data_IF_445607093780
#
_entry.id   IF_445607093780
#
_cell.length_a   1.000
_cell.length_b   1.000
_cell.length_c   1.000
_cell.angle_alpha   90.00
_cell.angle_beta   90.00
_cell.angle_gamma   90.00
#
_symmetry.space_group_name_H-M   'P 1'
#
loop_
_entity.id
_entity.type
_entity.pdbx_description
1 polymer ?
#
# COMPACT_ATOMS: atom_id res chain seq x y z
N UNK A 1 -9.68 9.72 7.61
CA UNK A 1 -9.26 9.45 7.24
C UNK A 1 -9.35 8.03 8.29
N UNK A 2 -8.00 7.11 8.54
CA UNK A 2 -7.58 5.54 9.15
C UNK A 2 -6.68 6.25 10.03
N UNK A 3 -7.35 5.11 11.10
CA UNK A 3 -6.72 5.49 12.66
C UNK A 3 -5.65 4.07 12.45
N UNK A 4 -4.07 4.70 12.16
CA UNK A 4 -2.92 3.75 11.96
C UNK A 4 -2.86 2.92 12.66
N UNK A 5 -2.32 1.73 12.93
CA UNK A 5 -2.12 0.76 14.26
C UNK A 5 -0.78 0.75 14.55
N UNK A 6 0.29 0.96 13.58
CA UNK A 6 1.45 0.50 13.71
C UNK A 6 1.91 2.10 14.45
N UNK A 7 1.09 3.28 14.17
CA UNK A 7 1.36 4.43 15.16
C UNK A 7 0.72 4.08 16.38
N UNK A 8 -0.47 3.43 16.49
CA UNK A 8 -0.98 3.26 17.69
C UNK A 8 0.09 2.51 18.57
N UNK A 9 0.27 0.91 17.77
CA UNK A 9 1.27 0.26 18.89
C UNK A 9 2.47 0.95 19.41
N UNK A 10 2.94 1.94 18.86
CA UNK A 10 4.26 2.60 19.02
C UNK A 10 3.96 3.40 19.92
N UNK A 11 3.05 3.99 20.21
CA UNK A 11 2.57 5.31 21.51
C UNK A 11 2.43 4.39 22.20
N UNK A 12 1.73 3.30 22.28
CA UNK A 12 2.01 2.25 23.54
C UNK A 12 2.52 1.41 23.88
N UNK A 13 3.54 0.98 23.11
CA UNK A 13 4.58 0.29 23.67
C UNK A 13 5.90 0.54 23.08
N UNK A 14 6.07 1.27 22.28
CA UNK A 14 7.56 1.64 21.40
C UNK A 14 7.48 0.41 20.25
N UNK A 15 8.44 0.99 19.01
CA UNK A 15 9.03 0.59 17.99
C UNK A 15 9.40 -0.60 18.11
N UNK A 16 10.14 -1.09 19.13
CA UNK A 16 11.20 -2.79 19.44
C UNK A 16 10.58 -3.28 20.06
N UNK A 17 8.80 -3.69 20.64
CA UNK A 17 8.71 -4.46 21.49
C UNK A 17 7.62 -5.40 21.24
N UNK A 18 8.32 -6.24 20.65
CA UNK A 18 7.47 -7.70 20.16
C UNK A 18 6.27 -8.21 20.97
N UNK A 19 6.70 -8.13 22.59
CA UNK A 19 5.32 -8.64 22.95
C UNK A 19 4.81 -8.08 23.93
N UNK A 20 3.43 -7.58 24.03
CA UNK A 20 2.76 -6.95 24.48
C UNK A 20 2.35 -6.97 25.94
N UNK A 21 2.79 -6.15 26.95
CA UNK A 21 1.68 -6.46 28.24
C UNK A 21 0.12 -6.62 28.27
N UNK A 22 -0.03 -6.82 29.58
CA UNK A 22 -1.82 -6.16 29.69
C UNK A 22 -2.31 -4.86 29.54
N UNK A 23 -1.03 -3.90 29.90
CA UNK A 23 -1.51 -2.52 29.86
C UNK A 23 -1.17 -1.90 29.13
N UNK A 24 -0.42 -2.25 27.97
CA UNK A 24 0.26 -2.21 26.85
C UNK A 24 -1.46 -2.25 25.99
N UNK A 25 -1.52 -3.32 25.95
CA UNK A 25 -2.98 -3.66 25.36
C UNK A 25 -3.65 -3.01 25.59
N UNK A 26 -4.34 -2.70 26.87
CA UNK A 26 -5.45 -1.73 26.98
C UNK A 26 -5.11 -0.11 26.58
N UNK A 27 -4.03 0.39 26.50
CA UNK A 27 -3.30 1.49 25.76
C UNK A 27 -3.82 1.44 24.32
N UNK A 28 -3.90 0.39 23.73
CA UNK A 28 -4.04 0.34 22.20
C UNK A 28 -5.97 0.32 21.84
N UNK A 29 -6.41 -0.70 22.76
CA UNK A 29 -7.81 -0.43 23.13
C UNK A 29 -8.03 0.70 23.32
N UNK A 30 -7.62 1.98 24.18
CA UNK A 30 -8.04 3.26 24.28
C UNK A 30 -7.94 3.70 23.43
N UNK A 31 -6.90 4.06 22.50
CA UNK A 31 -6.59 4.90 21.73
C UNK A 31 -6.86 4.58 20.32
N UNK A 32 -7.29 3.45 19.97
CA UNK A 32 -8.54 3.24 18.69
C UNK A 32 -9.80 3.47 19.25
N UNK A 33 -10.39 3.65 20.48
CA UNK A 33 -11.47 4.20 20.51
C UNK A 33 -11.61 5.71 19.78
N UNK A 34 -10.67 6.56 20.43
CA UNK A 34 -9.91 7.76 20.76
C UNK A 34 -10.40 8.12 19.56
N UNK A 35 -9.32 7.46 18.61
CA UNK A 35 -9.67 7.94 16.63
C UNK A 35 -11.26 7.43 16.40
N UNK A 36 -11.29 6.32 16.73
CA UNK A 36 -12.63 5.99 16.23
C UNK A 36 -13.85 7.22 16.48
N UNK A 37 -13.90 7.50 18.02
CA UNK A 37 -14.80 8.64 18.48
C UNK A 37 -14.29 9.88 17.60
N UNK A 38 -13.17 10.26 17.59
CA UNK A 38 -12.45 11.13 16.43
C UNK A 38 -13.17 11.24 14.75
N UNK A 39 -13.57 10.45 14.61
CA UNK A 39 -14.34 10.32 13.47
C UNK A 39 -13.40 9.71 11.92
N UNK A 40 -12.41 8.69 13.04
CA UNK A 40 -11.57 8.19 11.77
C UNK A 40 -12.74 6.81 11.34
N UNK A 41 -12.59 6.41 10.30
CA UNK A 41 -13.56 5.99 9.00
C UNK A 41 -13.22 4.12 9.82
N UNK A 42 -11.80 4.22 10.03
CA UNK A 42 -11.57 2.56 10.67
C UNK A 42 -10.00 2.49 10.54
N UNK A 43 -9.59 1.05 11.11
CA UNK A 43 -8.14 0.83 11.46
C UNK A 43 -7.18 0.47 10.23
N UNK A 44 -6.16 0.74 9.64
CA UNK A 44 -5.52 0.63 9.03
C UNK A 44 -4.00 -0.25 9.26
N UNK A 45 -3.76 -1.71 9.14
CA UNK A 45 -2.93 -2.55 9.41
C UNK A 45 -1.62 -2.69 8.51
N UNK A 46 -0.47 -2.42 8.94
CA UNK A 46 0.83 -2.94 8.44
C UNK A 46 1.68 -4.06 8.63
N UNK A 47 0.69 -5.09 8.17
CA UNK A 47 1.60 -6.26 8.98
C UNK A 47 2.82 -6.52 8.18
N UNK A 48 3.29 -6.43 7.11
CA UNK A 48 5.01 -6.57 6.78
C UNK A 48 5.83 -5.39 7.34
N UNK A 49 5.43 -4.05 8.19
CA UNK A 49 6.20 -3.18 8.87
C UNK A 49 5.93 -3.44 10.04
N UNK A 50 7.43 -3.07 10.57
CA UNK A 50 7.82 -2.89 12.19
C UNK A 50 6.63 -1.65 12.32
N UNK A 51 5.76 -1.40 13.78
CA UNK A 51 5.93 -2.45 14.79
C UNK A 51 5.01 -3.59 14.29
N UNK A 52 3.83 -3.33 13.51
CA UNK A 52 2.42 -4.35 13.19
C UNK A 52 3.42 -5.71 12.78
N UNK A 53 4.03 -5.76 12.23
CA UNK A 53 4.58 -6.78 11.71
C UNK A 53 5.28 -7.88 13.39
N UNK A 54 4.86 -7.48 14.41
CA UNK A 54 5.54 -8.25 15.65
C UNK A 54 4.23 -9.11 16.03
N UNK A 55 3.04 -8.62 15.81
CA UNK A 55 1.76 -8.94 16.75
C UNK A 55 1.85 -10.50 15.67
N UNK A 56 1.53 -11.52 16.83
CA UNK A 56 0.93 -13.06 16.53
C UNK A 56 -0.45 -12.55 16.05
N UNK A 57 -1.41 -13.35 15.34
CA UNK A 57 -2.73 -13.31 14.60
C UNK A 57 -3.97 -13.27 16.31
N UNK A 58 -3.34 -14.40 17.21
CA UNK A 58 -3.88 -13.68 18.32
C UNK A 58 -3.98 -12.31 19.12
N UNK A 59 -2.50 -12.02 18.92
CA UNK A 59 -2.61 -10.80 19.87
C UNK A 59 -2.96 -9.47 18.56
N UNK A 60 -2.76 -9.99 17.17
CA UNK A 60 -3.78 -8.75 16.52
C UNK A 60 -5.40 -8.39 16.68
N UNK A 61 -5.90 -9.91 16.65
CA UNK A 61 -7.48 -9.86 17.44
C UNK A 61 -7.55 -9.51 18.38
N UNK A 62 -6.76 -9.77 19.40
CA UNK A 62 -6.96 -8.72 20.35
C UNK A 62 -6.72 -7.18 20.21
N UNK A 63 -6.11 -7.12 19.89
CA UNK A 63 -5.46 -5.54 19.56
C UNK A 63 -6.91 -4.71 19.29
N UNK A 64 -7.72 -5.46 18.60
CA UNK A 64 -8.32 -5.20 17.05
C UNK A 64 -10.11 -5.39 17.86
N UNK A 65 -9.77 -5.71 19.33
CA UNK A 65 -11.38 -5.99 19.75
C UNK A 65 -12.42 -5.01 19.92
N UNK A 66 -11.79 -3.61 20.20
CA UNK A 66 -12.74 -2.45 19.79
C UNK A 66 -13.37 -2.48 18.44
N UNK A 67 -12.90 -3.13 17.57
CA UNK A 67 -14.21 -3.04 16.29
C UNK A 67 -14.53 -3.95 15.83
N UNK A 68 -15.10 -5.24 17.61
CA UNK A 68 -15.76 -6.29 16.89
C UNK A 68 -17.45 -6.36 16.49
N UNK A 69 -17.99 -6.53 16.40
CA UNK A 69 -19.20 -6.88 15.48
C UNK A 69 -19.65 -4.77 15.35
N UNK A 70 -18.50 -3.99 14.77
CA UNK A 70 -18.83 -3.12 14.47
C UNK A 70 -18.92 -2.43 13.49
N UNK A 71 -19.09 -2.85 12.26
CA UNK A 71 -19.10 -2.92 11.05
C UNK A 71 -18.08 -1.92 10.50
N UNK A 72 -17.00 -1.20 11.35
CA UNK A 72 -16.01 -0.42 10.77
C UNK A 72 -15.20 -1.33 10.12
N UNK A 73 -14.81 -0.92 9.29
CA UNK A 73 -13.40 -1.78 8.11
C UNK A 73 -12.05 -1.33 8.78
N UNK A 74 -11.15 -2.61 8.34
CA UNK A 74 -9.68 -3.05 8.66
C UNK A 74 -9.37 -2.58 7.31
N UNK A 75 -8.46 -2.24 6.83
CA UNK A 75 -7.53 -2.23 6.13
C UNK A 75 -6.29 -2.92 6.47
N UNK A 76 -5.53 -3.26 5.30
CA UNK A 76 -4.28 -4.25 6.06
C UNK A 76 -3.26 -4.44 4.83
N UNK A 77 -2.14 -4.20 4.72
CA UNK A 77 -1.11 -4.42 4.09
C UNK A 77 -0.85 -5.48 5.09
N UNK A 78 -0.79 -6.42 4.35
CA UNK A 78 -0.66 -8.28 4.62
C UNK A 78 0.92 -8.45 4.93
N UNK A 79 0.99 -9.25 5.63
CA UNK A 79 2.29 -9.90 6.51
C UNK A 79 3.30 -10.17 5.39
N UNK A 80 2.82 -10.88 4.31
CA UNK A 80 3.54 -11.25 3.11
C UNK A 80 2.85 -10.85 1.86
N UNK A 81 3.30 -10.57 0.96
CA UNK A 81 2.54 -10.61 -0.73
C UNK A 81 3.58 -11.32 -2.04
N UNK A 82 4.57 -12.02 -1.31
CA UNK A 82 5.25 -12.91 -1.99
C UNK A 82 5.11 -14.35 -1.77
N UNK A 83 5.44 -15.51 -1.36
CA UNK A 83 5.78 -16.65 -1.50
C UNK A 83 4.62 -16.81 -0.01
N UNK A 84 4.43 -16.20 0.98
CA UNK A 84 3.68 -16.47 1.57
C UNK A 84 2.13 -15.66 1.58
N UNK A 85 2.00 -14.94 0.38
CA UNK A 85 0.65 -14.30 0.09
C UNK A 85 -0.34 -15.15 0.99
N UNK A 86 -0.69 -16.22 0.19
CA UNK A 86 -1.32 -16.84 0.77
C UNK A 86 -1.95 -17.19 1.81
N UNK A 87 -0.90 -17.63 2.82
CA UNK A 87 -1.05 -17.92 4.34
C UNK A 87 -1.83 -16.31 4.60
N UNK A 88 -0.65 -15.10 4.18
CA UNK A 88 -1.19 -14.08 5.24
C UNK A 88 -2.71 -14.19 4.80
N UNK A 89 -3.51 -14.28 3.62
CA UNK A 89 -4.37 -13.86 3.14
C UNK A 89 -5.79 -14.70 4.03
N UNK A 90 -4.99 -16.25 4.68
CA UNK A 90 -5.87 -16.76 5.17
C UNK A 90 -5.53 -16.41 6.92
N UNK A 91 -4.69 -15.86 7.38
CA UNK A 91 -4.83 -14.94 8.68
C UNK A 91 -6.06 -14.19 8.41
N UNK A 92 -6.02 -12.97 7.04
CA UNK A 92 -6.69 -11.39 7.37
C UNK A 92 -8.42 -12.46 7.48
N UNK A 93 -8.78 -13.45 6.76
CA UNK A 93 -9.85 -14.24 6.77
C UNK A 93 -10.01 -14.64 8.03
N UNK A 94 -9.18 -15.16 9.24
CA UNK A 94 -9.22 -16.01 10.63
C UNK A 94 -9.58 -14.38 11.39
N UNK A 95 -8.97 -13.06 10.93
CA UNK A 95 -9.22 -12.34 11.73
C UNK A 95 -10.52 -11.78 11.56
N UNK A 96 -11.02 -11.38 10.31
CA UNK A 96 -12.46 -11.28 9.90
C UNK A 96 -13.55 -11.72 10.56
N UNK A 97 -13.52 -14.02 10.72
CA UNK A 97 -14.53 -14.21 11.18
C UNK A 97 -14.41 -13.97 12.72
N UNK A 98 -12.82 -13.87 13.75
CA UNK A 98 -13.25 -13.61 14.83
C UNK A 98 -14.01 -12.15 15.31
N UNK A 99 -13.63 -11.48 14.75
CA UNK A 99 -14.46 -9.91 15.03
C UNK A 99 -15.09 -9.52 14.38
N UNK A 100 -16.25 -10.29 13.46
CA UNK A 100 -17.19 -10.36 12.87
C UNK A 100 -17.05 -8.88 12.09
N UNK A 101 -16.32 -8.12 11.10
CA UNK A 101 -15.98 -6.42 10.76
C UNK A 101 -15.20 -6.66 9.54
N UNK A 102 -15.84 -6.07 8.40
CA UNK A 102 -15.21 -5.87 7.01
C UNK A 102 -13.72 -6.08 6.70
N UNK A 103 -12.89 -6.56 6.38
CA UNK A 103 -11.87 -6.41 6.14
C UNK A 103 -11.57 -6.12 4.90
N UNK A 104 -10.91 -5.52 4.37
CA UNK A 104 -10.38 -4.80 2.83
C UNK A 104 -8.72 -5.24 2.66
N UNK A 105 -8.22 -6.31 2.35
CA UNK A 105 -7.26 -6.75 1.55
C UNK A 105 -6.46 -5.69 1.07
N UNK A 106 -5.57 -4.63 1.51
CA UNK A 106 -5.11 -3.27 0.48
C UNK A 106 -4.23 -3.87 -0.67
N UNK A 107 -4.43 -3.19 -1.88
CA UNK A 107 -3.23 -3.40 -2.77
C UNK A 107 -3.05 -4.35 -2.92
N UNK A 108 -3.78 -5.73 -3.12
CA UNK A 108 -3.92 -7.07 -3.55
C UNK A 108 -2.36 -7.43 -4.56
N UNK A 109 -1.76 -7.65 -4.84
CA UNK A 109 -0.52 -8.36 -5.76
C UNK A 109 -0.31 -10.23 -5.23
N UNK A 110 0.52 -10.18 -5.94
CA UNK A 110 1.56 -11.74 -5.54
C UNK A 110 3.15 -11.44 -6.16
N UNK A 111 4.04 -10.59 -4.89
CA UNK A 111 5.45 -9.97 -5.20
C UNK A 111 6.03 -11.54 -5.97
N UNK A 112 7.15 -11.17 -6.77
CA UNK A 112 8.10 -12.00 -7.86
C UNK A 112 7.23 -12.96 -8.56
N UNK A 113 8.05 -13.60 -9.49
CA UNK A 113 7.98 -14.49 -10.89
C UNK A 113 7.44 -15.83 -10.53
N UNK A 114 7.57 -16.23 -9.81
CA UNK A 114 7.69 -17.35 -9.00
C UNK A 114 5.95 -17.70 -8.66
N UNK A 115 5.60 -16.68 -7.99
CA UNK A 115 4.43 -16.97 -7.69
C UNK A 115 3.27 -16.09 -8.50
N UNK A 116 3.49 -15.20 -9.70
CA UNK A 116 2.68 -14.59 -10.73
C UNK A 116 1.72 -15.84 -11.52
N UNK A 117 0.75 -15.47 -11.41
CA UNK A 117 -0.52 -16.34 -12.36
C UNK A 117 -0.92 -17.60 -11.79
N UNK A 118 -0.38 -17.66 -10.39
CA UNK A 118 -0.44 -19.14 -9.52
C UNK A 118 -1.00 -18.77 -8.16
N UNK A 119 -0.53 -17.07 -7.30
CA UNK A 119 -0.64 -17.25 -6.15
C UNK A 119 -2.31 -15.84 -6.11
N UNK A 120 -2.23 -15.34 -6.93
CA UNK A 120 -3.48 -14.26 -7.59
C UNK A 120 -5.01 -14.97 -8.11
N UNK A 121 -5.27 -15.96 -8.38
CA UNK A 121 -6.38 -16.66 -8.49
C UNK A 121 -7.05 -17.66 -7.43
N UNK A 122 -5.58 -18.00 -6.54
CA UNK A 122 -5.89 -19.19 -5.56
C UNK A 122 -6.54 -18.01 -4.04
N UNK A 123 -5.92 -16.56 -4.07
CA UNK A 123 -6.86 -15.67 -2.90
C UNK A 123 -7.90 -15.34 -3.77
N UNK A 124 -8.28 -14.44 -5.25
CA UNK A 124 -9.47 -14.36 -5.09
C UNK A 124 -10.13 -15.82 -5.03
N UNK A 125 -10.08 -17.16 -4.99
CA UNK A 125 -10.85 -18.19 -4.75
C UNK A 125 -11.18 -18.12 -3.26
N UNK A 126 -10.18 -18.14 -2.20
CA UNK A 126 -9.70 -17.93 -1.37
C UNK A 126 -11.17 -17.00 -0.60
N UNK A 127 -11.04 -15.68 -1.18
CA UNK A 127 -11.95 -14.73 -0.57
C UNK A 127 -13.29 -14.71 -1.03
N UNK A 128 -13.71 -15.98 -2.42
CA UNK A 128 -14.96 -15.84 -2.73
C UNK A 128 -15.89 -17.27 -1.56
N UNK A 129 -15.01 -18.06 -1.06
CA UNK A 129 -15.22 -18.60 -0.27
C UNK A 129 -15.61 -18.25 0.51
N UNK A 130 -15.27 -17.37 1.71
CA UNK A 130 -15.03 -16.48 2.81
C UNK A 130 -16.42 -15.53 2.83
N UNK A 131 -16.49 -15.42 1.59
CA UNK A 131 -17.42 -14.50 1.29
C UNK A 131 -18.73 -15.39 1.15
N UNK A 132 -18.96 -16.35 1.11
CA UNK A 132 -20.00 -17.63 0.52
C UNK A 132 -20.43 -17.93 2.32
N UNK A 133 -19.59 -18.13 2.94
CA UNK A 133 -19.48 -18.07 4.48
C UNK A 133 -20.17 -17.23 5.30
N UNK A 134 -20.50 -15.99 4.67
CA UNK A 134 -20.88 -14.74 5.33
C UNK A 134 -19.81 -13.76 5.73
N UNK A 135 -18.55 -13.89 5.14
CA UNK A 135 -17.18 -12.99 5.45
C UNK A 135 -17.38 -11.45 4.99
N UNK A 136 -17.28 -10.90 5.42
CA UNK A 136 -16.66 -9.45 4.61
C UNK A 136 -15.37 -9.38 4.25
N UNK A 137 -15.61 -9.53 3.05
CA UNK A 137 -13.98 -9.58 3.05
C UNK A 137 -13.92 -8.95 1.49
N UNK A 138 -12.80 -8.29 1.03
CA UNK A 138 -12.89 -7.28 -0.41
C UNK A 138 -11.45 -7.51 -0.36
N UNK A 139 -10.75 -6.67 -1.47
CA UNK A 139 -9.85 -6.13 -1.72
C UNK A 139 -9.03 -4.69 -2.20
N UNK A 140 -8.73 -4.20 -2.89
CA UNK A 140 -8.20 -2.94 -3.51
C UNK A 140 -6.75 -3.20 -4.26
N UNK A 141 -6.51 -2.38 -5.45
CA UNK A 141 -5.62 -2.84 -6.32
C UNK A 141 -5.33 -1.44 -6.94
N UNK A 142 -4.06 -1.23 -7.22
CA UNK A 142 -3.54 0.22 -8.09
C UNK A 142 -2.67 -0.59 -9.46
N UNK A 143 -3.49 0.26 -10.43
CA UNK A 143 -3.17 -0.18 -11.90
C UNK A 143 -1.60 -0.20 -12.31
N UNK A 144 -0.42 -0.40 -11.39
CA UNK A 144 1.18 -0.50 -11.97
C UNK A 144 1.66 -1.65 -11.40
N UNK A 145 2.60 -2.29 -12.70
CA UNK A 145 3.57 -3.59 -12.65
C UNK A 145 4.43 -3.51 -10.90
N UNK A 146 4.76 -1.98 -10.93
CA UNK A 146 5.82 -1.49 -9.79
C UNK A 146 5.10 -1.04 -8.61
N UNK A 147 5.47 -1.43 -7.13
CA UNK A 147 5.50 -0.62 -5.71
C UNK A 147 6.43 0.05 -5.26
N UNK A 148 5.88 1.26 -4.67
CA UNK A 148 6.52 1.77 -3.69
C UNK A 148 6.63 2.18 -2.66
N UNK A 149 7.85 1.78 -1.71
CA UNK A 149 7.64 2.38 -0.04
C UNK A 149 9.08 2.53 0.39
N UNK A 150 9.29 2.30 1.18
CA UNK A 150 10.98 2.46 2.06
C UNK A 150 11.90 1.52 1.88
N UNK A 151 13.20 1.60 0.97
CA UNK A 151 13.90 0.78 0.98
C UNK A 151 14.29 -0.67 2.04
N UNK A 152 14.39 0.32 3.59
CA UNK A 152 14.40 -0.64 4.51
C UNK A 152 13.44 -1.98 4.93
N UNK A 153 12.51 -1.90 4.11
CA UNK A 153 11.46 -2.85 4.02
C UNK A 153 11.91 -4.39 3.11
N UNK A 154 13.16 -3.90 2.49
CA UNK A 154 13.73 -4.82 2.07
C UNK A 154 14.76 -6.18 2.73
N UNK A 155 14.99 -4.85 4.14
CA UNK A 155 15.00 -5.82 5.03
C UNK A 155 14.59 -6.66 6.08
N UNK A 156 15.33 -7.71 6.93
CA UNK A 156 14.30 -8.67 7.57
C UNK A 156 13.71 -7.85 8.67
N UNK A 157 12.58 -7.69 9.12
CA UNK A 157 11.94 -6.89 10.12
C UNK A 157 12.53 -6.67 11.31
N UNK A 158 13.06 -7.98 12.19
CA UNK A 158 13.44 -7.88 13.23
C UNK A 158 15.10 -6.65 13.51
N UNK A 159 15.34 -6.50 11.77
CA UNK A 159 16.84 -5.68 11.79
C UNK A 159 16.10 -4.33 12.50
N UNK A 160 15.11 -3.89 12.14
CA UNK A 160 14.04 -2.81 12.90
C UNK A 160 13.83 -2.11 14.07
N UNK A 161 13.88 -3.60 14.89
CA UNK A 161 13.92 -3.28 16.50
C UNK A 161 14.62 -2.17 17.08
N UNK A 162 13.98 -1.25 17.84
CA UNK A 162 15.06 -0.59 18.23
C UNK A 162 14.79 1.14 17.64
N UNK A 163 14.04 0.72 16.40
CA UNK A 163 13.92 1.98 15.20
C UNK A 163 15.38 2.36 14.21
N UNK A 164 15.28 2.97 12.79
CA UNK A 164 15.93 3.13 12.51
C UNK A 164 16.81 4.02 12.56
N UNK A 165 16.99 4.52 13.74
CA UNK A 165 18.45 4.89 14.15
C UNK A 165 19.49 4.29 14.74
N UNK A 166 18.66 3.07 15.65
CA UNK A 166 18.93 2.00 16.14
C UNK A 166 20.01 0.90 15.05
N UNK A 167 19.13 0.71 13.71
CA UNK A 167 19.44 -0.09 13.12
C UNK A 167 20.60 0.41 11.80
N UNK A 168 20.75 2.34 11.65
CA UNK A 168 21.67 2.99 11.29
C UNK A 168 23.15 3.00 11.72
N UNK A 169 22.90 2.40 13.19
CA UNK A 169 24.12 2.48 14.42
C UNK A 169 24.49 0.85 14.28
N UNK A 170 23.55 -0.01 13.93
CA UNK A 170 23.89 -1.33 13.53
C UNK A 170 24.80 -1.28 12.15
N UNK A 171 24.08 -1.01 11.21
CA UNK A 171 24.86 -0.70 9.97
C UNK A 171 26.17 -0.25 9.33
N UNK A 172 26.61 0.27 10.74
CA UNK A 172 27.99 0.59 10.71
C UNK A 172 28.64 -0.69 10.87
N UNK A 173 27.85 -2.00 11.53
CA UNK A 173 28.72 -3.16 12.37
C UNK A 173 29.35 -4.11 11.05
N UNK A 174 30.39 -4.36 10.35
CA UNK A 174 30.63 -5.85 9.47
C UNK A 174 30.09 -6.89 10.51
N UNK A 175 30.22 -7.27 11.53
CA UNK A 175 29.56 -8.69 12.14
C UNK A 175 27.86 -8.69 11.75
N UNK A 176 27.09 -7.38 11.97
CA UNK A 176 26.12 -7.14 11.94
C UNK A 176 25.78 -7.71 10.44
N UNK A 177 26.50 -6.36 9.81
CA UNK A 177 25.92 -6.43 7.99
C UNK A 177 26.44 -8.54 7.49
N UNK A 178 27.37 -9.14 8.11
CA UNK A 178 27.48 -10.30 7.69
C UNK A 178 25.73 -11.21 7.93
N UNK A 179 26.09 -11.23 9.69
CA UNK A 179 24.66 -11.73 10.01
C UNK A 179 23.46 -11.43 9.11
N UNK A 180 23.00 -10.29 8.63
CA UNK A 180 21.99 -9.60 7.78
C UNK A 180 22.22 -10.11 6.61
N UNK A 181 23.09 -10.28 6.08
CA UNK A 181 23.10 -10.79 4.48
C UNK A 181 23.08 -12.38 4.14
N UNK A 182 23.40 -13.39 5.59
CA UNK A 182 23.19 -14.66 5.69
C UNK A 182 22.00 -14.52 5.63
N UNK A 183 21.00 -14.06 6.91
CA UNK A 183 19.41 -14.17 7.25
C UNK A 183 18.07 -13.17 5.89
N UNK A 184 19.00 -12.96 4.76
CA UNK A 184 18.76 -12.32 3.55
C UNK A 184 18.88 -13.42 2.35
N UNK A 185 19.97 -13.66 2.75
CA UNK A 185 19.96 -15.09 1.43
C UNK A 185 19.18 -16.08 1.70
N UNK A 186 19.18 -16.67 3.27
CA UNK A 186 18.25 -17.91 3.54
C UNK A 186 16.75 -17.56 3.91
N UNK A 187 16.36 -16.58 4.35
CA UNK A 187 15.24 -16.36 4.92
C UNK A 187 13.94 -16.66 4.42
N UNK A 188 12.93 -16.87 4.72
CA UNK A 188 11.54 -16.97 3.50
C UNK A 188 10.21 -17.18 4.48
N UNK A 189 10.67 -16.29 5.69
CA UNK A 189 9.45 -16.09 6.89
C UNK A 189 9.39 -14.97 7.23
N UNK A 190 9.42 -13.46 6.09
CA UNK A 190 9.10 -12.29 6.32
C UNK A 190 9.40 -12.18 4.69
N UNK A 191 8.61 -11.27 4.13
CA UNK A 191 8.76 -10.65 2.78
C UNK A 191 10.20 -9.93 2.09
N UNK A 192 10.58 -11.18 1.73
CA UNK A 192 12.37 -11.21 0.98
C UNK A 192 12.27 -10.12 -0.53
N UNK A 193 11.83 -9.42 -0.48
CA UNK A 193 11.57 -8.85 -1.80
C UNK A 193 12.98 -9.21 -3.17
N UNK A 194 14.42 -8.68 -2.07
CA UNK A 194 15.28 -8.75 -2.70
C UNK A 194 15.61 -10.31 -3.60
N UNK A 195 15.59 -11.50 -2.97
CA UNK A 195 15.22 -12.50 -3.33
C UNK A 195 14.24 -13.20 -4.70
N UNK A 196 12.81 -12.30 -4.02
CA UNK A 196 11.54 -12.57 -5.26
C UNK A 196 11.51 -11.38 -6.43
N UNK A 197 12.45 -10.46 -6.32
CA UNK A 197 12.36 -10.02 -7.72
C UNK A 197 13.79 -9.69 -7.80
N UNK A 198 15.11 -9.34 -7.46
CA UNK A 198 16.05 -9.42 -7.74
C UNK A 198 16.94 -7.74 -6.90
N UNK A 199 17.97 -7.26 -7.26
CA UNK A 199 18.44 -6.16 -7.06
C UNK A 199 18.63 -5.09 -8.19
N UNK A 200 18.14 -6.22 -9.64
CA UNK A 200 18.23 -4.87 -10.57
C UNK A 200 16.80 -4.62 -10.94
N UNK A 201 15.92 -5.00 -9.78
CA UNK A 201 14.10 -4.27 -9.82
C UNK A 201 13.87 -3.72 -8.90
N UNK A 202 14.81 -3.31 -7.56
CA UNK A 202 14.87 -2.39 -6.61
C UNK A 202 15.62 -1.20 -6.80
N UNK A 203 14.73 0.22 -7.36
CA UNK A 203 15.29 1.61 -7.40
C UNK A 203 15.15 1.96 -6.65
N UNK A 204 15.99 3.13 -5.96
CA UNK A 204 15.96 3.60 -4.98
C UNK A 204 15.84 5.42 -6.26
N UNK A 205 14.57 5.91 -5.75
CA UNK A 205 13.50 6.79 -5.46
C UNK A 205 13.52 7.97 -5.46
N UNK A 206 13.67 8.16 -3.97
CA UNK A 206 13.79 9.23 -3.09
C UNK A 206 14.72 9.03 -1.97
N UNK A 207 15.70 9.73 -2.13
CA UNK A 207 16.70 10.03 -0.84
C UNK A 207 17.16 11.46 -0.36
N UNK A 208 16.87 11.20 1.01
CA UNK A 208 16.74 12.35 1.96
C UNK A 208 18.20 13.02 1.47
N UNK A 209 19.12 12.42 1.83
CA UNK A 209 20.72 13.32 1.74
C UNK A 209 21.16 13.54 0.48
N UNK A 210 21.10 14.85 0.36
CA UNK A 210 21.34 15.35 -1.25
C UNK A 210 22.95 15.14 -1.73
N UNK A 211 24.09 14.46 -1.57
CA UNK A 211 24.92 14.12 -1.48
C UNK A 211 24.87 12.82 -2.24
N UNK A 212 23.65 11.99 -1.71
CA UNK A 212 23.58 10.53 -2.23
C UNK A 212 22.52 10.45 -3.61
N UNK A 213 21.66 11.28 -3.71
CA UNK A 213 20.72 11.57 -5.21
C UNK A 213 21.12 11.28 -6.22
N UNK A 214 22.89 11.04 -6.73
CA UNK A 214 22.89 10.90 -7.82
C UNK A 214 22.42 9.40 -8.15
N UNK A 215 22.00 8.86 -6.95
CA UNK A 215 21.41 7.70 -6.98
C UNK A 215 20.32 7.50 -7.33
N UNK A 216 19.21 8.05 -7.29
CA UNK A 216 18.04 8.47 -7.49
C UNK A 216 17.69 7.73 -9.24
N UNK A 217 16.82 6.54 -9.37
CA UNK A 217 16.46 6.34 -10.50
C UNK A 217 17.51 5.07 -10.59
N UNK A 218 18.78 4.97 -10.08
CA UNK A 218 19.30 3.67 -10.27
C UNK A 218 18.71 2.84 -9.28
N UNK A 219 19.02 1.24 -10.13
CA UNK A 219 18.46 -0.07 -9.45
C UNK A 219 20.18 -0.61 -8.61
N UNK A 220 19.61 -0.86 -7.03
CA UNK A 220 20.59 -1.67 -6.09
C UNK A 220 21.63 -1.95 -6.77
N UNK A 221 21.37 -2.85 -8.45
CA UNK A 221 22.47 -3.55 -8.93
C UNK A 221 23.11 -2.63 -9.72
N UNK A 222 22.40 -1.76 -10.25
CA UNK A 222 23.58 -0.82 -11.04
C UNK A 222 24.56 0.00 -9.96
N UNK A 223 23.85 0.40 -8.83
CA UNK A 223 24.70 1.31 -7.37
C UNK A 223 26.15 0.27 -7.72
N UNK A 224 25.88 -0.77 -7.28
CA UNK A 224 26.44 -1.88 -6.60
C UNK A 224 27.63 -2.05 -7.67
N UNK A 225 27.64 -1.94 -9.68
CA UNK A 225 28.23 -2.20 -10.34
C UNK A 225 28.91 -0.68 -10.69
N UNK A 226 28.31 0.30 -10.14
CA UNK A 226 29.18 1.80 -10.07
C UNK A 226 30.48 1.73 -8.89
N UNK A 227 29.93 1.20 -7.98
CA UNK A 227 30.69 1.23 -6.56
C UNK A 227 31.91 0.03 -6.78
N UNK A 228 31.80 -1.09 -7.68
CA UNK A 228 32.59 -2.16 -7.72
C UNK A 228 32.48 -3.29 -6.83
N UNK A 229 31.03 -3.15 -6.06
CA UNK A 229 30.88 -3.52 -4.89
C UNK A 229 29.45 -5.11 -5.08
N UNK A 230 29.20 -5.86 -4.17
CA UNK A 230 27.94 -6.75 -4.21
C UNK A 230 27.02 -5.89 -3.71
N UNK A 231 26.14 -6.12 -4.21
CA UNK A 231 24.25 -5.83 -4.11
C UNK A 231 24.38 -5.25 -2.66
N UNK A 232 24.71 -6.34 -1.88
CA UNK A 232 23.94 -6.41 -0.40
C UNK A 232 25.21 -5.34 0.34
N UNK A 233 26.51 -5.34 0.31
CA UNK A 233 27.30 -4.13 0.45
C UNK A 233 26.48 -2.67 0.17
N UNK A 234 26.28 -2.58 -1.52
CA UNK A 234 26.09 -1.24 -2.01
C UNK A 234 24.55 -0.94 -0.74
N UNK A 235 23.75 -1.94 -1.08
CA UNK A 235 22.12 -1.54 -0.35
C UNK A 235 22.50 -1.24 1.22
N UNK A 236 23.31 -1.74 2.17
CA UNK A 236 23.93 -1.24 3.29
C UNK A 236 24.15 -0.09 3.55
N UNK A 237 25.55 0.46 2.84
CA UNK A 237 26.27 1.32 2.72
C UNK A 237 25.05 3.04 2.07
N UNK A 238 24.39 2.53 1.07
CA UNK A 238 23.08 3.17 1.16
C UNK A 238 22.24 3.73 2.25
N UNK A 239 21.75 2.84 2.83
CA UNK A 239 20.81 2.71 3.97
C UNK A 239 21.45 3.62 5.07
N UNK A 240 22.84 2.89 5.78
CA UNK A 240 23.41 3.50 6.81
C UNK A 240 23.72 4.90 6.65
N UNK A 241 24.34 5.23 5.15
CA UNK A 241 24.71 6.80 4.71
C UNK A 241 23.43 7.59 4.51
N UNK A 242 22.39 7.52 4.46
CA UNK A 242 21.00 7.68 4.35
C UNK A 242 20.36 8.35 5.35
N UNK A 243 20.75 7.25 6.44
CA UNK A 243 20.36 6.85 8.04
C UNK A 243 18.47 6.22 7.37
N UNK A 244 18.95 5.29 6.93
CA UNK A 244 17.53 4.73 6.36
C UNK A 244 16.34 5.39 5.70
N UNK A 245 16.52 6.87 5.03
CA UNK A 245 15.26 7.39 5.10
C UNK A 245 15.64 7.59 3.15
N UNK A 246 14.96 6.55 2.70
CA UNK A 246 15.52 6.11 1.10
C UNK A 246 14.08 5.60 0.79
N UNK A 247 13.23 6.36 -0.18
CA UNK A 247 12.44 5.44 -0.82
C UNK A 247 12.61 4.47 -2.43
N UNK A 248 11.77 3.74 -2.18
CA UNK A 248 12.35 2.42 -3.62
C UNK A 248 11.09 2.56 -4.58
N UNK A 249 11.38 2.31 -5.55
CA UNK A 249 10.54 1.80 -6.70
C UNK A 249 10.84 0.08 -6.55
N UNK A 250 9.79 -0.73 -6.57
CA UNK A 250 10.43 -2.00 -7.29
C UNK A 250 9.10 -2.66 -7.87
N UNK A 251 9.83 -3.33 -9.29
CA UNK A 251 8.62 -3.87 -10.06
C UNK A 251 8.82 -5.48 -9.64
N UNK A 252 7.37 -5.66 -9.33
CA UNK A 252 6.83 -6.62 -8.42
C UNK A 252 5.41 -7.34 -8.72
N UNK A 253 4.82 -7.32 -9.72
CA UNK A 253 4.14 -7.61 -10.20
C UNK A 253 3.70 -8.27 -11.71
N UNK A 254 3.19 -8.87 -12.14
CA UNK A 254 2.21 -9.09 -13.43
C UNK A 254 0.97 -8.22 -13.42
N UNK A 255 1.21 -8.12 -14.69
CA UNK A 255 0.09 -7.12 -15.19
C UNK A 255 -1.20 -7.98 -15.32
N UNK A 256 -1.34 -9.57 -15.83
CA UNK A 256 -2.42 -10.19 -15.86
C UNK A 256 -3.08 -10.69 -14.93
N UNK A 257 -1.92 -10.81 -13.36
CA UNK A 257 -2.71 -10.67 -11.88
C UNK A 257 -3.34 -9.71 -11.81
N UNK A 258 -2.82 -8.69 -12.39
CA UNK A 258 -3.76 -6.97 -11.82
C UNK A 258 -4.98 -6.86 -12.67
N UNK A 259 -4.83 -7.82 -13.97
CA UNK A 259 -6.41 -7.85 -14.52
C UNK A 259 -7.09 -8.45 -14.09
N UNK A 260 -6.97 -9.86 -13.46
CA UNK A 260 -7.90 -10.80 -12.72
C UNK A 260 -8.21 -9.70 -11.41
N UNK A 261 -7.12 -9.39 -10.34
CA UNK A 261 -8.24 -8.65 -9.52
C UNK A 261 -9.21 -7.50 -10.10
N UNK A 262 -8.54 -6.88 -10.99
CA UNK A 262 -9.83 -5.46 -11.58
C UNK A 262 -11.04 -6.51 -11.97
N UNK A 263 -10.82 -8.00 -11.77
CA UNK A 263 -11.98 -7.98 -12.90
C UNK A 263 -12.93 -8.32 -11.72
N UNK A 264 -12.49 -9.09 -10.51
CA UNK A 264 -13.16 -9.39 -9.19
C UNK A 264 -14.55 -8.01 -8.81
N UNK A 265 -15.36 -8.40 -8.84
CA UNK A 265 -16.74 -7.66 -8.28
C UNK A 265 -16.61 -6.94 -6.77
N UNK A 266 -15.26 -7.04 -5.95
CA UNK A 266 -15.36 -7.09 -4.95
C UNK A 266 -14.27 -5.86 -4.48
N UNK A 267 -13.45 -5.62 -5.58
CA UNK A 267 -12.16 -4.97 -5.88
C UNK A 267 -12.40 -3.86 -5.88
N UNK A 268 -11.67 -2.66 -5.08
CA UNK A 268 -11.67 -1.45 -5.57
C UNK A 268 -10.04 -1.11 -6.67
N UNK A 269 -10.11 0.40 -7.07
CA UNK A 269 -8.98 0.76 -7.38
C UNK A 269 -8.56 1.87 -6.94
N UNK A 270 -7.38 2.15 -6.11
CA UNK A 270 -6.74 2.88 -4.88
C UNK A 270 -5.47 3.16 -5.73
N UNK A 271 -5.06 4.53 -5.57
CA UNK A 271 -3.40 5.22 -5.93
C UNK A 271 -2.42 4.50 -4.86
N UNK A 272 -2.60 4.31 -3.63
CA UNK A 272 -1.52 3.75 -2.65
C UNK A 272 -0.22 4.67 -3.30
N UNK A 273 -1.22 6.13 -3.08
CA UNK A 273 0.42 7.16 -3.68
C UNK A 273 0.81 7.65 -2.21
N UNK A 274 2.55 7.45 -2.27
CA UNK A 274 3.14 8.16 -1.47
C UNK A 274 4.01 9.36 -1.83
N UNK A 275 4.33 10.59 -0.80
CA UNK A 275 4.55 12.20 -1.84
C UNK A 275 5.88 11.94 -1.18
N UNK A 276 6.66 11.59 -1.08
CA UNK A 276 8.28 11.93 -0.83
C UNK A 276 8.38 13.55 -1.44
N UNK A 277 9.54 13.69 -0.58
CA UNK A 277 9.45 15.70 -0.81
C UNK A 277 10.64 15.60 -1.63
N UNK A 278 11.26 14.59 -1.88
CA UNK A 278 12.39 14.62 -3.00
C UNK A 278 12.80 13.64 -3.69
N UNK A 279 13.74 13.62 -4.93
CA UNK A 279 13.34 12.75 -5.94
C UNK A 279 12.39 12.23 -7.13
N UNK A 280 12.37 11.02 -7.62
CA UNK A 280 11.26 10.72 -8.21
C UNK A 280 10.34 9.74 -7.48
N UNK A 281 8.96 10.41 -8.22
CA UNK A 281 7.61 9.75 -7.71
C UNK A 281 7.39 8.49 -8.28
N UNK A 282 6.71 6.97 -7.60
CA UNK A 282 5.72 6.34 -8.53
C UNK A 282 4.82 7.12 -9.44
N UNK A 283 5.11 7.04 -10.80
CA UNK A 283 3.61 7.65 -11.82
C UNK A 283 2.04 7.58 -11.09
N UNK A 284 1.97 6.48 -10.56
CA UNK A 284 0.62 6.16 -9.42
C UNK A 284 0.27 7.99 -8.94
N UNK A 285 0.97 8.54 -8.29
CA UNK A 285 0.43 9.60 -7.68
C UNK A 285 -0.26 10.72 -8.61
N UNK A 286 0.47 11.01 -9.88
CA UNK A 286 -0.30 11.32 -10.98
C UNK A 286 -1.23 10.89 -11.90
N UNK A 287 -1.29 9.43 -12.05
CA UNK A 287 -1.94 9.12 -13.05
C UNK A 287 -2.82 7.92 -12.91
N UNK A 288 -3.06 7.23 -11.45
CA UNK A 288 -3.68 6.10 -11.28
C UNK A 288 -5.10 5.78 -12.17
N UNK A 289 -5.84 6.84 -12.07
CA UNK A 289 -6.91 6.95 -12.18
C UNK A 289 -7.33 6.52 -13.67
N UNK A 290 -5.95 7.73 -14.37
CA UNK A 290 -6.50 7.85 -15.93
C UNK A 290 -5.56 6.76 -16.85
N UNK A 291 -4.38 6.03 -16.33
CA UNK A 291 -3.92 4.78 -16.30
C UNK A 291 -5.13 3.50 -16.11
N UNK A 292 -5.97 3.65 -14.99
CA UNK A 292 -7.20 2.45 -15.09
C UNK A 292 -7.96 2.91 -16.20
N UNK A 293 -8.09 4.26 -16.84
CA UNK A 293 -9.12 4.35 -18.06
C UNK A 293 -8.29 4.33 -19.51
N UNK A 294 -7.71 4.97 -19.67
CA UNK A 294 -6.50 4.53 -20.77
C UNK A 294 -6.20 2.98 -20.97
N UNK A 295 -5.57 2.45 -20.10
CA UNK A 295 -4.90 1.14 -20.69
C UNK A 295 -5.58 -0.27 -19.91
N UNK A 296 -6.41 0.03 -19.12
CA UNK A 296 -7.30 -1.04 -19.08
C UNK A 296 -8.60 -0.94 -19.49
N UNK A 297 -8.99 -0.14 -19.68
CA UNK A 297 -10.45 0.29 -20.11
C UNK A 297 -10.33 0.46 -21.71
N UNK A 298 -9.95 1.18 -21.97
CA UNK A 298 -9.32 1.46 -23.62
C UNK A 298 -8.62 0.57 -24.58
N UNK A 299 -7.43 0.31 -23.55
CA UNK A 299 -6.68 -0.41 -24.28
C UNK A 299 -6.53 -1.65 -24.47
N UNK A 300 -6.77 -2.15 -23.54
CA UNK A 300 -6.81 -3.58 -22.92
C UNK A 300 -8.05 -4.44 -22.92
N UNK A 301 -8.96 -3.77 -22.49
CA UNK A 301 -10.61 -4.31 -22.26
C UNK A 301 -10.75 -5.42 -21.66
N UNK A 302 -9.51 -4.53 -20.42
CA UNK A 302 -9.86 -5.93 -19.41
C UNK A 302 -11.11 -5.98 -18.42
N UNK A 303 -12.10 -4.37 -18.11
CA UNK A 303 -13.09 -4.37 -17.56
C UNK A 303 -13.85 -3.13 -18.85
N UNK A 304 -15.17 -2.83 -18.37
CA UNK A 304 -15.90 -1.81 -19.00
C UNK A 304 -15.61 -1.03 -18.08
N UNK A 305 -15.99 0.62 -18.65
CA UNK A 305 -16.00 1.60 -17.98
C UNK A 305 -17.23 1.84 -17.12
N UNK A 306 -18.15 1.24 -17.14
CA UNK A 306 -19.05 0.95 -15.58
C UNK A 306 -18.45 0.59 -14.59
N UNK A 307 -17.60 -0.50 -15.29
CA UNK A 307 -17.19 -1.40 -13.52
C UNK A 307 -15.98 -0.55 -13.49
N UNK A 308 -14.93 -0.05 -14.31
CA UNK A 308 -13.94 0.93 -13.53
C UNK A 308 -14.40 2.02 -13.02
N UNK A 309 -15.31 2.53 -12.98
CA UNK A 309 -15.95 3.84 -12.28
C UNK A 309 -16.68 3.68 -10.96
N UNK A 310 -17.36 2.38 -11.52
CA UNK A 310 -18.34 2.01 -10.26
C UNK A 310 -17.00 1.66 -8.49
N UNK A 311 -15.56 0.91 -9.38
CA UNK A 311 -14.24 0.47 -8.32
C UNK A 311 -14.05 1.70 -7.88
N UNK A 312 -14.10 2.82 -8.57
CA UNK A 312 -13.47 3.97 -8.23
C UNK A 312 -14.13 4.90 -7.29
N UNK A 313 -15.47 4.77 -7.41
CA UNK A 313 -16.57 5.30 -6.36
C UNK A 313 -17.68 4.69 -5.62
N UNK A 314 -18.47 3.74 -6.06
CA UNK A 314 -19.85 3.51 -5.33
C UNK A 314 -18.71 2.28 -4.61
N UNK A 315 -18.06 1.08 -5.13
CA UNK A 315 -17.33 0.09 -4.67
C UNK A 315 -16.55 0.68 -3.33
N UNK A 316 -15.93 2.14 -3.38
CA UNK A 316 -14.72 2.39 -2.55
C UNK A 316 -15.41 2.75 -1.49
N UNK A 317 -16.92 3.98 -1.58
CA UNK A 317 -17.56 4.53 -1.08
C UNK A 317 -18.42 3.48 -0.01
N UNK A 318 -18.75 2.42 -0.56
CA UNK A 318 -19.21 1.28 0.32
C UNK A 318 -18.40 1.00 1.43
N UNK A 319 -17.53 0.33 1.21
CA UNK A 319 -16.05 -0.25 1.69
C UNK A 319 -16.00 1.07 2.79
N UNK A 320 -15.73 2.29 2.50
CA UNK A 320 -15.27 3.42 3.53
C UNK A 320 -16.65 3.74 4.55
N UNK A 321 -17.98 3.46 4.28
CA UNK A 321 -19.45 3.43 4.89
C UNK A 321 -19.72 4.84 4.21
N UNK A 322 -19.30 5.26 3.71
CA UNK A 322 -19.47 6.90 3.27
C UNK A 322 -21.03 6.67 2.54
N UNK A 323 -22.31 7.16 3.19
CA UNK A 323 -23.38 7.57 2.47
C UNK A 323 -23.76 8.35 1.69
N UNK A 324 -22.87 9.37 1.34
CA UNK A 324 -23.56 10.52 0.62
C UNK A 324 -22.73 10.23 -0.64
N UNK A 325 -21.64 9.68 -0.67
CA UNK A 325 -20.54 9.63 -2.31
C UNK A 325 -20.62 8.43 -2.50
N UNK A 326 -20.46 8.72 -4.22
CA UNK A 326 -19.62 7.53 -4.97
C UNK A 326 -21.04 6.68 -6.16
N UNK A 327 -22.30 7.76 -6.38
CA UNK A 327 -23.25 7.43 -7.07
C UNK A 327 -23.71 8.46 -7.33
N UNK A 328 -24.36 8.71 -8.82
CA UNK A 328 -24.97 9.91 -9.17
C UNK A 328 -26.72 9.53 -8.78
N UNK A 329 -27.26 10.25 -7.61
CA UNK A 329 -28.56 10.08 -7.70
C UNK A 329 -29.20 11.11 -6.73
N UNK A 330 -30.37 11.43 -6.75
CA UNK A 330 -30.96 12.57 -5.93
C UNK A 330 -30.87 12.72 -4.33
N UNK A 331 -30.11 13.92 -3.92
CA UNK A 331 -29.46 13.75 -2.26
C UNK A 331 -28.11 13.48 -1.87
N UNK A 332 -27.34 13.09 -3.13
CA UNK A 332 -26.14 12.90 -3.32
C UNK A 332 -24.89 13.71 -3.27
N UNK A 333 -23.79 13.93 -2.71
CA UNK A 333 -22.81 14.57 -2.70
C UNK A 333 -22.84 15.12 -4.53
N UNK A 334 -22.17 15.93 -4.89
CA UNK A 334 -22.01 16.60 -6.15
C UNK A 334 -21.02 16.65 -6.72
N UNK A 335 -19.98 15.56 -6.44
CA UNK A 335 -18.64 15.29 -7.00
C UNK A 335 -18.96 14.51 -8.01
N UNK A 336 -18.44 15.00 -9.54
CA UNK A 336 -18.88 14.68 -10.77
C UNK A 336 -17.49 15.33 -11.52
N UNK A 337 -17.36 14.07 -12.32
CA UNK A 337 -16.23 14.17 -13.22
C UNK A 337 -16.55 14.08 -15.04
N UNK A 338 -16.43 14.98 -16.10
CA UNK A 338 -17.09 14.75 -17.37
C UNK A 338 -15.73 15.01 -18.26
N UNK A 339 -15.99 13.75 -18.92
CA UNK A 339 -14.37 13.04 -19.67
C UNK A 339 -15.06 12.64 -20.77
N UNK A 340 -14.10 12.97 -21.68
CA UNK A 340 -14.02 11.72 -23.50
C UNK A 340 -13.32 10.54 -22.85
N UNK A 341 -13.53 9.41 -23.12
CA UNK A 341 -12.83 8.47 -22.27
C UNK A 341 -11.22 8.31 -23.59
N UNK A 342 -12.37 8.96 -25.06
CA UNK A 342 -10.94 8.47 -26.43
C UNK A 342 -9.74 9.50 -26.01
N UNK A 343 -9.83 10.74 -25.02
CA UNK A 343 -9.23 12.26 -25.10
C UNK A 343 -8.12 11.66 -23.51
N UNK A 344 -9.03 10.49 -22.53
CA UNK A 344 -8.11 10.61 -21.58
C UNK A 344 -6.66 10.08 -21.68
N UNK A 345 -5.61 10.27 -20.96
CA UNK A 345 -4.16 10.45 -21.25
C UNK A 345 -3.46 10.25 -19.86
N UNK A 346 -2.93 9.46 -19.75
CA UNK A 346 -1.91 9.27 -18.43
C UNK A 346 -0.50 10.12 -19.09
N UNK A 347 -0.49 11.32 -18.81
CA UNK A 347 1.08 11.43 -18.51
C UNK A 347 2.38 11.23 -17.77
N UNK A 348 1.79 11.25 -16.72
CA UNK A 348 3.32 10.42 -15.62
C UNK A 348 3.42 9.18 -16.20
N UNK A 349 5.22 9.18 -16.04
CA UNK A 349 6.09 8.13 -16.35
C UNK A 349 6.76 7.92 -15.37
N UNK A 350 7.75 6.66 -15.30
CA UNK A 350 9.02 6.27 -14.07
C UNK A 350 10.10 7.10 -14.46
N UNK A 351 10.06 7.79 -15.65
CA UNK A 351 11.35 8.64 -16.01
C UNK A 351 10.52 10.11 -15.70
N UNK A 352 9.87 10.48 -15.60
CA UNK A 352 8.96 11.94 -15.70
C UNK A 352 7.54 11.69 -15.12
N UNK A 353 7.66 11.84 -13.73
CA UNK A 353 6.32 11.15 -13.15
C UNK A 353 5.64 11.56 -12.51
N UNK A 354 5.70 13.56 -12.37
CA UNK A 354 5.38 14.36 -12.18
C UNK A 354 4.34 15.43 -13.14
N UNK A 355 3.74 14.87 -13.94
CA UNK A 355 2.86 14.86 -14.97
C UNK A 355 1.28 14.81 -14.85
N UNK A 356 0.57 15.97 -14.47
CA UNK A 356 -0.76 16.02 -14.82
C UNK A 356 -1.22 15.02 -16.15
N UNK A 357 -2.42 14.27 -15.85
CA UNK A 357 -3.13 13.97 -17.00
C UNK A 357 -3.78 14.45 -17.58
N UNK A 358 -4.16 14.12 -18.85
CA UNK A 358 -5.04 15.04 -19.67
C UNK A 358 -6.32 14.08 -20.40
N UNK A 359 -7.28 15.12 -20.76
CA UNK A 359 -8.33 14.47 -21.00
C UNK A 359 -9.55 14.41 -19.97
N UNK A 360 -9.69 15.32 -18.95
CA UNK A 360 -10.19 15.32 -17.70
C UNK A 360 -10.45 16.81 -18.10
N UNK A 361 -12.07 17.24 -18.82
CA UNK A 361 -12.67 18.72 -18.97
C UNK A 361 -13.23 19.03 -17.81
N UNK A 362 -13.87 18.62 -16.94
CA UNK A 362 -14.63 19.15 -16.06
C UNK A 362 -14.61 18.31 -14.42
N UNK A 363 -14.04 18.79 -13.82
CA UNK A 363 -14.27 18.19 -12.47
C UNK A 363 -14.82 18.92 -11.21
N UNK A 364 -15.77 18.08 -10.82
CA UNK A 364 -17.15 19.18 -9.74
C UNK A 364 -16.58 18.32 -8.47
N UNK A 365 -16.42 19.45 -7.08
CA UNK A 365 -16.24 18.89 -5.98
C UNK A 365 -17.31 19.67 -5.13
N UNK A 366 -18.38 19.20 -4.56
CA UNK A 366 -19.26 19.51 -4.22
C UNK A 366 -19.99 20.91 -5.09
N UNK A 367 -20.16 20.27 -5.96
CA UNK A 367 -20.94 21.35 -6.50
C UNK A 367 -20.34 22.37 -7.21
N UNK A 368 -18.80 22.55 -6.80
CA UNK A 368 -18.00 23.68 -7.14
C UNK A 368 -17.16 23.11 -8.74
N UNK A 369 -17.08 23.78 -9.37
CA UNK A 369 -16.10 23.13 -10.41
C UNK A 369 -14.65 23.38 -10.17
N UNK A 370 -14.02 22.36 -9.95
CA UNK A 370 -12.53 22.76 -9.13
C UNK A 370 -11.49 22.40 -10.40
N UNK A 371 -11.73 21.49 -11.56
CA UNK A 371 -11.45 21.49 -13.06
C UNK A 371 -12.37 22.14 -13.49
N UNK A 372 -11.92 23.00 -15.30
CA UNK A 372 -13.07 23.94 -16.07
C UNK A 372 -12.40 23.62 -17.20
N UNK A 373 -12.57 23.05 -18.70
CA UNK A 373 -12.01 22.92 -19.36
C UNK A 373 -10.49 22.47 -19.40
N UNK A 374 -10.37 21.49 -18.42
CA UNK A 374 -8.88 21.28 -18.45
C UNK A 374 -8.31 22.02 -17.23
N UNK A 375 -8.50 23.36 -17.01
CA UNK A 375 -7.69 23.82 -16.01
C UNK A 375 -8.40 23.60 -14.70
N UNK A 376 -7.51 24.04 -13.44
CA UNK A 376 -7.65 24.60 -12.36
C UNK A 376 -8.10 25.90 -12.31
N UNK A 377 -9.62 25.23 -11.35
CA UNK A 377 -9.73 27.14 -11.28
C UNK A 377 -9.79 27.71 -10.04
N UNK A 378 -9.03 27.24 -9.15
CA UNK A 378 -8.52 27.64 -7.79
C UNK A 378 -9.28 27.50 -6.50
N UNK A 379 -10.49 26.73 -7.16
CA UNK A 379 -11.58 25.87 -6.30
C UNK A 379 -11.12 25.17 -5.23
N UNK A 380 -11.05 25.15 -3.47
CA UNK A 380 -11.00 24.29 -2.77
C UNK A 380 -12.15 23.63 -1.70
N UNK A 381 -13.19 23.41 -2.62
CA UNK A 381 -14.14 22.71 -2.12
C UNK A 381 -14.54 21.74 -1.44
N UNK A 382 -13.27 20.93 -1.14
CA UNK A 382 -13.34 19.77 -0.78
C UNK A 382 -13.28 19.67 0.95
N UNK A 383 -13.83 18.87 1.54
CA UNK A 383 -13.85 18.35 3.22
C UNK A 383 -13.25 17.74 3.70
N UNK A 384 -12.53 17.25 4.65
CA UNK A 384 -12.31 16.19 5.55
C UNK A 384 -13.73 15.16 5.77
N UNK A 385 -13.38 13.99 5.28
CA UNK A 385 -14.61 12.95 5.22
C UNK A 385 -14.32 12.17 6.80
N UNK A 386 -15.22 12.16 7.94
CA UNK A 386 -15.27 11.47 9.10
C UNK A 386 -16.64 10.34 8.76
N UNK A 387 -16.36 10.03 9.79
CA UNK A 387 -17.57 8.42 10.34
C UNK A 387 -18.80 9.23 10.53
#
# INVERSE_FOLDING_TARGET
>A
MLAGSGTIRACAAGFGTPELDAAQMAEIHRLIEQELAAGALGVSLGLGYAPDCFYSTEALIEALQPLKNSGIPITVHMRQEGSGVVDALREMITVAKALHTPVEVSHLKSIGKANWHRCTPEMLRLMQEARQEGVEIACDVYPYTAGSTQLVHVLPPESQKGGLEVLTENLADPAFREALKDRMLTGSDFENISLLVGFENIVASSISRKDLRQYEGQSIAAIAEQQGKDPFTALFDLLQAAHCDVTMIDFIAAEDDICDILRDAHSCVISDSTYPTTGMLHPRVYGTYTMLLEHFVREKQALSIESAVHKCTGRAAKVMGLKTKGILAPGMDADLNIFDLSAVHTCATYSDPAQFSAGMDTVFVAGRPAILNGAFTGSMAGTVLTR
#
